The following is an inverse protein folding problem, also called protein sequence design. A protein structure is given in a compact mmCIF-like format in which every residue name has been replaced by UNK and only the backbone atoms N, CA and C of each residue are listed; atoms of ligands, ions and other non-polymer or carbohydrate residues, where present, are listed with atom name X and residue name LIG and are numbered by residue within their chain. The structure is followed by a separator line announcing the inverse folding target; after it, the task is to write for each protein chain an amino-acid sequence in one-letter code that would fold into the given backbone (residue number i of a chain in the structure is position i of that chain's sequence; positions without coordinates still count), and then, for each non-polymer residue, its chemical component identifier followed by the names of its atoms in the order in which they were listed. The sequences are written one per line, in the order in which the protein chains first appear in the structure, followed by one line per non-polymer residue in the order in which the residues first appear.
data_IF_755961041089
#
_entry.id   IF_755961041089
#
_cell.length_a   1.000
_cell.length_b   1.000
_cell.length_c   1.000
_cell.angle_alpha   90.00
_cell.angle_beta   90.00
_cell.angle_gamma   90.00
#
_symmetry.space_group_name_H-M   'P 1'
#
loop_
_entity.id
_entity.type
_entity.pdbx_description
1 polymer ?
#
# COMPACT_ATOMS: atom_id res chain seq x y z
N UNK A 1 5.31 41.83 20.12
CA UNK A 1 4.07 41.03 19.66
C UNK A 1 3.93 40.20 17.86
N UNK A 2 5.43 40.50 17.43
CA UNK A 2 5.98 39.90 16.25
C UNK A 2 6.64 38.71 15.81
N UNK A 3 7.23 38.46 17.01
CA UNK A 3 7.74 37.03 16.75
C UNK A 3 7.25 36.05 17.21
N UNK A 4 5.82 35.98 18.28
CA UNK A 4 4.91 34.62 18.66
C UNK A 4 4.19 34.75 17.27
N UNK A 5 4.17 35.25 16.59
CA UNK A 5 3.28 35.15 15.40
C UNK A 5 3.83 34.83 13.92
N UNK A 6 5.21 35.09 14.02
CA UNK A 6 5.64 34.28 13.43
C UNK A 6 6.21 33.30 13.04
N UNK A 7 6.12 32.59 14.69
CA UNK A 7 6.95 31.22 14.96
C UNK A 7 5.53 30.38 14.87
N UNK A 8 3.90 31.40 14.96
CA UNK A 8 2.48 30.28 14.92
C UNK A 8 2.40 30.25 13.38
N UNK A 9 2.84 31.34 12.59
CA UNK A 9 2.82 30.95 11.14
C UNK A 9 3.92 30.32 10.41
N UNK A 10 4.85 30.27 10.80
CA UNK A 10 6.43 28.77 10.30
C UNK A 10 5.83 27.22 10.94
N UNK A 11 5.16 27.60 12.06
CA UNK A 11 4.70 25.86 12.58
C UNK A 11 3.63 25.63 11.76
N UNK A 12 2.52 26.58 11.50
CA UNK A 12 1.38 26.19 10.94
C UNK A 12 1.60 25.99 9.23
N UNK A 13 2.61 26.47 8.81
CA UNK A 13 3.52 26.14 7.26
C UNK A 13 4.02 24.65 7.51
N UNK A 14 4.57 24.16 8.36
CA UNK A 14 5.46 23.04 8.60
C UNK A 14 4.45 22.20 8.97
N UNK A 15 3.30 21.99 9.40
CA UNK A 15 1.96 21.56 9.72
C UNK A 15 1.36 21.10 8.01
N UNK A 16 1.56 22.24 7.21
CA UNK A 16 0.56 22.14 6.05
C UNK A 16 1.47 21.01 5.11
N UNK A 17 3.04 20.95 5.26
CA UNK A 17 3.90 20.28 4.54
C UNK A 17 3.96 18.75 4.73
N UNK A 18 2.72 18.73 5.80
CA UNK A 18 2.96 17.07 6.50
C UNK A 18 1.67 16.57 5.78
N UNK A 19 0.69 16.98 5.33
CA UNK A 19 -0.36 16.16 4.56
C UNK A 19 -0.41 16.29 3.50
N UNK A 20 0.80 16.57 2.44
CA UNK A 20 0.50 16.59 1.36
C UNK A 20 0.81 15.44 0.42
N UNK A 21 0.55 14.01 0.84
CA UNK A 21 0.43 12.44 0.73
C UNK A 21 -0.18 11.92 0.61
N UNK A 22 -1.24 11.98 0.79
CA UNK A 22 -2.01 11.30 1.60
C UNK A 22 -3.37 10.54 0.59
N UNK A 23 -3.55 11.35 -0.70
CA UNK A 23 -4.03 10.30 -1.53
C UNK A 23 -4.42 10.16 -3.68
N UNK A 24 -2.37 10.49 -3.45
CA UNK A 24 -2.62 9.34 -4.79
C UNK A 24 -2.13 8.05 -4.87
N UNK A 25 -3.27 7.54 -5.38
CA UNK A 25 -3.07 5.99 -5.76
C UNK A 25 -1.52 5.90 -6.54
N UNK A 26 -0.56 4.87 -6.33
CA UNK A 26 0.39 4.36 -6.70
C UNK A 26 0.01 3.11 -7.85
N UNK A 27 0.64 3.44 -8.86
CA UNK A 27 0.51 2.22 -10.00
C UNK A 27 1.49 1.11 -9.47
N UNK A 28 1.05 0.22 -9.60
CA UNK A 28 1.72 -1.49 -9.34
C UNK A 28 3.05 -1.00 -9.77
N UNK A 29 2.87 -1.39 -11.13
CA UNK A 29 4.03 -1.54 -12.48
C UNK A 29 5.29 0.05 -11.32
N UNK A 30 5.06 0.84 -11.14
CA UNK A 30 6.22 1.71 -10.13
C UNK A 30 6.47 1.37 -9.31
N UNK A 31 5.82 0.55 -8.31
CA UNK A 31 6.36 0.17 -7.42
C UNK A 31 7.39 -1.50 -7.49
N UNK A 32 6.92 -1.90 -8.70
CA UNK A 32 7.81 -2.72 -9.45
C UNK A 32 8.73 -2.96 -9.97
N UNK A 33 9.22 -1.42 -10.50
CA UNK A 33 10.24 -1.21 -11.11
C UNK A 33 11.42 -0.46 -10.28
N UNK A 34 11.20 -0.21 -9.35
CA UNK A 34 11.47 0.74 -8.22
C UNK A 34 11.54 0.29 -6.84
N UNK A 35 11.29 -1.07 -6.19
CA UNK A 35 11.08 -1.67 -5.46
C UNK A 35 11.66 -1.04 -3.89
N UNK A 36 12.98 -1.07 -4.13
CA UNK A 36 13.81 -0.42 -2.96
C UNK A 36 13.37 1.54 -2.62
N UNK A 37 12.65 2.08 -3.70
CA UNK A 37 12.16 3.37 -3.53
C UNK A 37 10.93 3.59 -2.40
N UNK A 38 9.95 2.21 -2.91
CA UNK A 38 8.85 2.14 -2.33
C UNK A 38 9.02 1.27 -0.91
N UNK A 39 9.61 0.82 -0.46
CA UNK A 39 10.39 -0.06 0.52
C UNK A 39 9.61 0.84 1.82
N UNK A 40 9.15 0.08 2.75
CA UNK A 40 8.51 1.00 3.87
C UNK A 40 7.88 2.22 3.90
N UNK A 41 7.09 2.68 2.58
CA UNK A 41 6.72 3.44 2.00
C UNK A 41 5.01 3.74 2.55
N UNK A 42 4.26 4.03 2.64
CA UNK A 42 2.50 3.76 2.91
C UNK A 42 2.15 4.63 1.64
N UNK A 43 1.12 3.22 0.97
CA UNK A 43 0.83 3.91 -0.50
C UNK A 43 -0.45 3.39 -0.95
N UNK A 44 -1.82 3.72 -1.23
CA UNK A 44 -2.74 3.00 -1.78
C UNK A 44 -2.77 2.85 -3.10
N UNK A 45 -2.98 1.54 -3.21
CA UNK A 45 -2.91 0.57 -4.90
C UNK A 45 -4.66 0.31 -4.56
N UNK A 46 -5.22 0.06 -6.08
CA UNK A 46 -6.52 0.02 -6.22
C UNK A 46 -5.88 -1.22 -7.83
N UNK A 47 -6.75 -2.49 -7.70
CA UNK A 47 -6.55 -3.35 -8.92
C UNK A 47 -7.93 -4.35 -8.70
N UNK A 48 -7.94 -5.13 -9.54
CA UNK A 48 -8.82 -6.75 -9.34
C UNK A 48 -7.86 -7.61 -8.82
N UNK A 49 -8.13 -8.52 -8.62
CA UNK A 49 -7.97 -9.61 -7.73
C UNK A 49 -8.01 -10.74 -8.56
N UNK A 50 -6.90 -11.07 -8.92
CA UNK A 50 -6.56 -12.48 -9.81
C UNK A 50 -6.36 -13.60 -9.16
N UNK A 51 -5.95 -13.53 -7.74
CA UNK A 51 -5.44 -15.03 -7.25
C UNK A 51 -5.44 -14.70 -5.52
N UNK A 52 -6.37 -15.36 -4.66
CA UNK A 52 -6.77 -15.45 -3.03
C UNK A 52 -5.91 -16.82 -2.50
N UNK A 53 -5.03 -16.51 -1.69
CA UNK A 53 -4.78 -17.87 -0.98
C UNK A 53 -5.28 -17.51 0.55
N UNK A 54 -5.83 -18.18 1.41
CA UNK A 54 -6.72 -17.91 2.82
C UNK A 54 -6.00 -19.07 3.19
N UNK A 55 -6.34 -18.69 4.74
CA UNK A 55 -6.20 -19.44 5.75
C UNK A 55 -7.62 -19.26 6.60
N UNK A 56 -8.79 -19.80 6.18
CA UNK A 56 -10.10 -19.47 7.14
C UNK A 56 -10.17 -19.80 7.84
N UNK A 57 -9.60 -20.50 8.57
CA UNK A 57 -9.57 -20.57 10.56
C UNK A 57 -8.57 -19.34 11.22
N UNK A 58 -7.88 -19.10 10.28
CA UNK A 58 -6.76 -18.05 10.94
C UNK A 58 -7.24 -16.18 10.64
N UNK A 59 -8.36 -16.07 9.97
CA UNK A 59 -8.61 -15.49 9.29
C UNK A 59 -7.26 -14.40 8.49
N UNK A 60 -6.59 -14.99 8.00
CA UNK A 60 -5.57 -14.14 7.01
C UNK A 60 -5.87 -14.86 5.58
N UNK A 61 -5.34 -13.68 4.80
CA UNK A 61 -5.29 -14.27 3.08
C UNK A 61 -4.02 -13.26 2.71
N UNK A 62 -3.64 -13.74 2.03
CA UNK A 62 -2.13 -13.34 1.20
C UNK A 62 -3.41 -13.31 -0.45
N UNK A 63 -3.54 -11.89 -1.05
CA UNK A 63 -4.39 -11.59 -2.60
C UNK A 63 -3.10 -10.95 -3.83
N UNK A 64 -3.34 -11.46 -4.96
CA UNK A 64 -2.84 -11.11 -5.60
C UNK A 64 -3.66 -10.45 -6.64
N UNK A 65 -3.47 -8.91 -7.08
CA UNK A 65 -3.80 -7.91 -7.41
C UNK A 65 -3.78 -7.53 -8.48
N UNK A 66 -4.14 -6.95 -9.71
CA UNK A 66 -3.79 -6.48 -10.94
C UNK A 66 -4.29 -5.02 -11.17
N UNK A 67 -3.66 -4.40 -11.00
CA UNK A 67 -4.06 -2.79 -11.99
C UNK A 67 -3.72 -2.16 -13.52
N UNK A 68 -3.45 -3.52 -14.31
CA UNK A 68 -3.42 -2.75 -15.78
C UNK A 68 -1.89 -2.90 -15.52
N UNK A 69 -1.10 -2.31 -14.92
CA UNK A 69 0.62 -2.19 -14.97
C UNK A 69 1.07 -2.99 -14.50
N UNK A 70 0.55 -4.15 -13.33
CA UNK A 70 1.45 -5.09 -12.88
C UNK A 70 0.65 -5.59 -11.58
N UNK A 71 0.92 -6.81 -11.63
CA UNK A 71 0.72 -7.96 -10.06
C UNK A 71 1.49 -7.54 -8.58
N UNK A 72 0.87 -7.49 -7.96
CA UNK A 72 1.49 -7.39 -6.47
C UNK A 72 0.75 -8.43 -5.26
N UNK A 73 1.29 -8.59 -4.23
CA UNK A 73 0.69 -9.68 -3.10
C UNK A 73 0.06 -8.43 -1.96
N UNK A 74 -1.00 -8.75 -1.54
CA UNK A 74 -1.15 -7.75 -0.73
C UNK A 74 -1.67 -8.79 0.74
N UNK A 75 -1.60 -8.55 1.71
CA UNK A 75 -2.35 -8.82 2.74
C UNK A 75 -3.13 -7.85 3.64
N UNK A 76 -4.86 -8.24 2.80
CA UNK A 76 -5.91 -7.42 3.11
C UNK A 76 -6.13 -7.84 4.97
N UNK A 77 -6.38 -6.66 5.71
CA UNK A 77 -6.90 -6.70 6.84
C UNK A 77 -8.26 -7.28 6.84
N UNK A 78 -8.75 -8.39 7.58
CA UNK A 78 -10.70 -8.62 7.88
C UNK A 78 -11.13 -9.00 6.47
N UNK A 79 -11.88 -8.99 5.92
CA UNK A 79 -12.78 -9.97 4.85
C UNK A 79 -11.92 -10.04 3.73
N UNK A 80 -11.76 -11.40 3.88
CA UNK A 80 -11.06 -12.27 2.45
C UNK A 80 -11.67 -11.69 0.88
N UNK A 81 -10.67 -11.01 0.01
CA UNK A 81 -11.43 -10.41 -0.80
C UNK A 81 -11.45 -12.22 -1.93
N UNK A 82 -12.63 -11.85 -3.00
CA UNK A 82 -12.66 -13.33 -4.15
C UNK A 82 -11.87 -12.78 -5.29
N UNK A 83 -11.95 -13.82 -5.90
CA UNK A 83 -11.52 -13.30 -7.09
C UNK A 83 -12.74 -12.67 -7.91
N UNK A 84 -11.78 -11.79 -9.27
CA UNK A 84 -12.64 -10.75 -9.31
C UNK A 84 -13.07 -9.66 -9.16
N UNK A 85 -13.31 -9.50 -7.37
CA UNK A 85 -13.14 -8.21 -7.02
C UNK A 85 -12.11 -7.10 -6.65
N UNK A 86 -12.80 -5.65 -7.47
CA UNK A 86 -11.74 -4.54 -7.24
C UNK A 86 -11.85 -3.90 -5.99
N UNK A 87 -10.92 -3.96 -5.43
CA UNK A 87 -10.13 -3.03 -4.33
C UNK A 87 -9.23 -2.33 -4.07
N UNK A 88 -9.65 -1.57 -2.96
CA UNK A 88 -8.58 -0.42 -3.15
C UNK A 88 -7.66 -0.83 -1.64
N UNK A 89 -6.88 -0.63 -1.45
CA UNK A 89 -5.76 -1.20 -0.16
C UNK A 89 -4.75 0.59 0.02
N UNK A 90 -4.93 0.57 1.03
CA UNK A 90 -3.72 1.62 1.54
C UNK A 90 -3.17 0.64 2.76
N UNK A 91 -1.30 1.12 2.39
CA UNK A 91 -0.64 0.14 3.66
C UNK A 91 0.63 0.26 3.02
N UNK A 92 1.31 -0.32 4.07
CA UNK A 92 3.15 -0.09 3.87
C UNK A 92 3.59 -1.19 3.17
N UNK A 93 4.00 -0.63 1.80
CA UNK A 93 4.98 -1.67 1.18
C UNK A 93 6.17 -2.58 2.26
N UNK A 94 6.12 -3.50 2.28
CA UNK A 94 7.04 -4.44 2.39
C UNK A 94 7.60 -5.44 1.54
N UNK A 95 9.30 -5.17 0.76
CA UNK A 95 9.87 -5.90 0.51
C UNK A 95 10.63 -7.01 1.41
N UNK A 96 10.24 -7.92 0.23
CA UNK A 96 11.00 -9.39 0.75
C UNK A 96 10.70 -10.53 0.39
N UNK A 97 12.02 -11.11 0.33
CA UNK A 97 12.62 -11.82 -0.69
C UNK A 97 12.34 -13.51 -0.24
N UNK A 98 11.21 -14.29 -1.43
CA UNK A 98 11.09 -15.72 -2.06
C UNK A 98 9.98 -16.29 -0.87
N UNK A 99 9.33 -16.83 -1.08
CA UNK A 99 8.17 -17.65 -0.70
C UNK A 99 8.01 -18.82 -1.66
N UNK A 100 8.15 -20.25 -1.19
CA UNK A 100 8.00 -21.09 -2.32
C UNK A 100 8.62 -21.34 -3.52
N UNK A 101 10.50 -21.69 -2.91
CA UNK A 101 11.54 -21.56 -3.76
C UNK A 101 11.20 -20.55 -5.40
N UNK A 102 10.38 -19.78 -5.08
CA UNK A 102 10.23 -18.95 -6.46
C UNK A 102 10.95 -17.73 -5.95
N UNK A 103 11.54 -16.87 -6.63
CA UNK A 103 12.37 -15.54 -6.50
C UNK A 103 11.33 -14.19 -6.96
N UNK A 104 10.14 -14.23 -6.30
CA UNK A 104 9.23 -13.15 -6.44
C UNK A 104 9.50 -12.15 -6.04
N UNK A 105 10.49 -10.92 -5.87
CA UNK A 105 10.80 -10.07 -5.08
C UNK A 105 9.26 -9.41 -4.28
N UNK A 106 8.58 -9.96 -3.12
CA UNK A 106 6.98 -9.60 -2.75
C UNK A 106 7.00 -8.89 -2.43
N UNK A 107 6.77 -7.82 -3.39
CA UNK A 107 5.95 -6.09 -2.66
C UNK A 107 4.62 -6.73 -1.94
N UNK A 108 4.57 -6.71 -0.40
CA UNK A 108 3.11 -7.02 0.41
C UNK A 108 2.91 -5.83 1.13
N UNK A 109 1.53 -5.32 0.83
CA UNK A 109 0.93 -4.37 1.27
C UNK A 109 0.05 -4.75 2.35
N UNK A 110 0.67 -4.16 3.48
CA UNK A 110 -0.07 -4.57 5.05
C UNK A 110 -0.85 -3.47 4.88
N UNK A 111 -2.38 -3.52 4.96
CA UNK A 111 -2.89 -2.47 5.01
C UNK A 111 -4.94 -2.84 5.55
N UNK A 112 -5.31 -1.79 5.44
CA UNK A 112 -6.91 -1.79 5.35
C UNK A 112 -7.57 -1.28 4.31
N UNK A 113 -8.49 -1.51 4.03
CA UNK A 113 -9.48 -1.35 3.01
C UNK A 113 -9.60 0.30 2.46
N UNK A 114 -9.04 1.11 1.96
CA UNK A 114 -10.38 2.13 1.37
C UNK A 114 -10.71 2.02 1.23
N UNK A 115 -12.03 2.91 1.80
CA UNK A 115 -13.27 3.13 1.33
C UNK A 115 -13.66 3.81 0.21
#
# INVERSE_FOLDING_TARGET
MNATRKIVTALAMFLLLLTACAGSRTKIGDIRTNPGEFNEKEVTVKGTVVQTYAVPFLKQSLVLIDDGTGEIWVKPVGKVPFKGEEISIKGVIKVGLTIANKNLGFIVIEGEKGQ
#
